data_IF_554711911333
#
_entry.id   IF_554711911333
#
_cell.length_a   1.000
_cell.length_b   1.000
_cell.length_c   1.000
_cell.angle_alpha   90.00
_cell.angle_beta   90.00
_cell.angle_gamma   90.00
#
_symmetry.space_group_name_H-M   'P 1'
#
loop_
_entity.id
_entity.type
_entity.pdbx_description
1 polymer ?
#
# COMPACT_ATOMS: atom_id res chain seq x y z
N UNK A 1 -16.72 -7.34 -22.21
CA UNK A 1 -17.12 -6.89 -20.68
C UNK A 1 -18.80 -6.58 -20.75
N UNK A 2 -19.34 -5.72 -21.79
CA UNK A 2 -20.88 -5.52 -21.96
C UNK A 2 -21.73 -6.41 -22.49
N UNK A 3 -21.80 -7.64 -22.78
CA UNK A 3 -22.40 -8.55 -23.79
C UNK A 3 -22.58 -9.62 -22.86
N UNK A 4 -22.67 -10.03 -21.33
CA UNK A 4 -23.44 -10.37 -20.36
C UNK A 4 -24.31 -10.31 -19.69
N UNK A 5 -25.18 -11.33 -19.14
CA UNK A 5 -26.55 -11.27 -18.01
C UNK A 5 -25.86 -10.37 -17.09
N UNK A 6 -24.60 -9.81 -16.33
CA UNK A 6 -24.34 -9.42 -15.61
C UNK A 6 -23.42 -8.00 -16.16
N UNK A 7 -24.38 -7.21 -17.30
CA UNK A 7 -23.24 -6.02 -17.91
C UNK A 7 -24.19 -4.48 -17.18
N UNK A 8 -25.32 -4.76 -15.83
CA UNK A 8 -25.38 -3.57 -15.03
C UNK A 8 -24.63 -3.68 -13.99
N UNK A 9 -24.23 -4.72 -13.71
CA UNK A 9 -22.86 -4.62 -12.99
C UNK A 9 -21.79 -3.96 -13.02
N UNK A 10 -21.32 -4.46 -14.48
CA UNK A 10 -20.73 -4.37 -14.98
C UNK A 10 -20.42 -2.16 -15.07
N UNK A 11 -21.35 -2.31 -15.85
CA UNK A 11 -21.73 -0.80 -15.76
C UNK A 11 -21.51 0.12 -14.58
N UNK A 12 -22.41 -0.22 -13.67
CA UNK A 12 -22.51 0.51 -12.56
C UNK A 12 -21.08 0.56 -11.57
N UNK A 13 -20.33 -0.32 -11.88
CA UNK A 13 -19.20 -0.45 -11.39
C UNK A 13 -17.82 0.52 -12.49
N UNK A 14 -18.18 0.33 -13.56
CA UNK A 14 -17.30 1.13 -14.48
C UNK A 14 -17.27 2.42 -14.29
N UNK A 15 -18.93 3.07 -14.22
CA UNK A 15 -19.57 4.16 -13.75
C UNK A 15 -18.37 4.75 -12.38
N UNK A 16 -18.64 4.13 -11.14
CA UNK A 16 -18.34 4.10 -10.07
C UNK A 16 -16.70 4.69 -10.25
N UNK A 17 -16.00 3.30 -11.16
CA UNK A 17 -14.59 3.25 -11.30
C UNK A 17 -14.25 4.84 -12.06
N UNK A 18 -14.56 5.37 -12.86
CA UNK A 18 -14.76 6.53 -13.71
C UNK A 18 -14.37 7.82 -12.41
N UNK A 19 -15.79 7.64 -12.18
CA UNK A 19 -15.78 9.09 -10.42
C UNK A 19 -14.85 8.65 -9.63
N UNK A 20 -14.57 7.99 -9.35
CA UNK A 20 -13.46 7.31 -8.64
C UNK A 20 -12.21 6.95 -9.03
N UNK A 21 -11.80 7.94 -10.06
CA UNK A 21 -10.41 7.66 -11.20
C UNK A 21 -9.43 8.07 -9.87
N UNK A 22 -9.29 9.44 -9.51
CA UNK A 22 -8.57 10.05 -8.58
C UNK A 22 -8.13 9.64 -7.07
N UNK A 23 -8.84 9.02 -6.50
CA UNK A 23 -9.18 8.42 -4.86
C UNK A 23 -7.90 7.84 -5.02
N UNK A 24 -6.97 6.69 -5.69
CA UNK A 24 -5.75 6.13 -5.25
C UNK A 24 -4.44 7.24 -5.11
N UNK A 25 -4.86 8.06 -6.04
CA UNK A 25 -3.71 9.15 -5.88
C UNK A 25 -4.12 10.22 -4.43
N UNK A 26 -5.30 10.32 -3.68
CA UNK A 26 -5.11 11.31 -3.03
C UNK A 26 -5.13 10.28 -1.04
N UNK A 27 -4.74 9.43 -1.40
CA UNK A 27 -4.45 8.58 0.04
C UNK A 27 -5.26 7.30 0.03
N UNK A 28 -5.84 6.83 -1.31
CA UNK A 28 -6.76 5.48 -1.25
C UNK A 28 -7.72 5.59 -0.18
N UNK A 29 -8.08 4.39 0.27
CA UNK A 29 -8.89 3.99 0.98
C UNK A 29 -9.19 2.78 1.65
N UNK A 30 -8.00 2.93 2.89
CA UNK A 30 -7.30 2.47 4.18
C UNK A 30 -8.37 1.88 5.00
N UNK A 31 -8.24 0.14 4.92
CA UNK A 31 -9.40 -0.16 5.67
C UNK A 31 -8.72 -1.18 6.95
N UNK A 32 -8.81 -0.46 8.49
CA UNK A 32 -8.19 -1.21 9.32
C UNK A 32 -8.88 -2.24 8.99
N UNK A 33 -10.26 -2.67 8.83
CA UNK A 33 -10.57 -4.44 8.94
C UNK A 33 -9.80 -5.24 7.98
N UNK A 34 -9.90 -4.56 6.79
CA UNK A 34 -8.70 -5.78 5.57
C UNK A 34 -7.25 -6.16 6.51
N UNK A 35 -6.64 -4.50 6.99
CA UNK A 35 -5.47 -4.61 7.51
C UNK A 35 -5.07 -5.40 8.98
N UNK A 36 -6.24 -5.49 9.66
CA UNK A 36 -6.06 -6.73 10.51
C UNK A 36 -6.59 -8.01 10.34
N UNK A 37 -7.03 -8.90 9.37
CA UNK A 37 -7.02 -10.22 8.93
C UNK A 37 -5.97 -11.03 9.36
N UNK A 38 -6.60 -11.62 10.33
CA UNK A 38 -5.91 -13.30 11.00
C UNK A 38 -5.06 -14.19 9.77
N UNK A 39 -5.44 -13.94 8.48
CA UNK A 39 -4.46 -14.14 7.13
C UNK A 39 -2.81 -13.48 7.69
N UNK A 40 -2.91 -12.27 7.44
CA UNK A 40 -1.76 -11.42 7.89
C UNK A 40 -1.16 -11.91 8.63
N UNK A 41 -1.12 -12.73 9.67
CA UNK A 41 -0.65 -13.46 11.38
C UNK A 41 -0.13 -14.44 10.72
N UNK A 42 -0.74 -15.51 9.94
CA UNK A 42 0.01 -16.31 9.43
C UNK A 42 1.16 -16.26 7.91
N UNK A 43 0.70 -15.55 7.25
CA UNK A 43 1.69 -14.75 6.37
C UNK A 43 3.11 -14.07 7.18
N UNK A 44 3.08 -13.73 7.61
CA UNK A 44 4.05 -13.24 8.79
C UNK A 44 4.71 -14.18 9.23
N UNK A 45 3.80 -15.26 10.02
CA UNK A 45 4.59 -16.50 10.74
C UNK A 45 5.31 -17.74 9.44
N UNK A 46 4.32 -17.36 8.42
CA UNK A 46 5.20 -18.50 7.25
C UNK A 46 6.62 -17.83 6.88
N UNK A 47 7.25 -16.74 6.41
CA UNK A 47 8.07 -15.71 5.63
C UNK A 47 8.55 -14.92 6.95
N UNK A 48 8.87 -15.54 7.99
CA UNK A 48 9.43 -14.93 9.35
C UNK A 48 9.55 -13.06 9.58
N UNK A 49 8.42 -12.49 9.08
CA UNK A 49 8.67 -10.87 8.75
C UNK A 49 8.89 -10.52 10.01
N UNK A 50 9.71 -9.51 10.57
CA UNK A 50 9.88 -8.99 11.99
C UNK A 50 9.63 -7.53 11.37
N UNK A 51 9.19 -6.09 12.62
CA UNK A 51 9.32 -4.82 12.10
C UNK A 51 9.78 -4.53 13.46
N UNK A 52 11.09 -4.60 13.33
CA UNK A 52 11.69 -4.28 14.56
C UNK A 52 12.47 -2.20 14.43
N UNK A 53 12.04 -1.64 15.90
CA UNK A 53 11.98 -0.33 15.72
C UNK A 53 13.11 0.23 16.43
N UNK A 54 13.98 1.06 15.40
CA UNK A 54 15.03 1.45 16.08
C UNK A 54 15.39 2.72 16.71
N UNK A 55 14.15 3.73 16.36
CA UNK A 55 14.57 4.94 16.91
C UNK A 55 12.28 5.54 16.90
N UNK A 56 12.58 6.40 17.82
CA UNK A 56 11.22 7.04 17.83
C UNK A 56 10.93 8.18 16.72
N UNK A 57 9.65 8.23 15.94
CA UNK A 57 9.54 9.07 15.04
C UNK A 57 8.15 10.07 15.57
N UNK A 58 8.33 11.17 15.36
CA UNK A 58 7.54 12.31 15.54
C UNK A 58 6.71 12.13 14.68
N UNK A 59 5.12 12.06 14.94
CA UNK A 59 3.73 12.45 14.75
C UNK A 59 3.44 14.01 13.86
N UNK A 60 4.38 14.84 14.54
CA UNK A 60 3.91 15.99 13.48
C UNK A 60 4.72 16.38 12.50
N UNK A 61 5.59 15.06 12.11
CA UNK A 61 6.50 15.37 10.82
C UNK A 61 5.82 14.41 9.63
N UNK A 62 6.15 14.46 8.62
CA UNK A 62 5.86 13.64 7.43
C UNK A 62 7.35 13.03 7.34
N UNK A 63 7.32 11.86 6.47
CA UNK A 63 8.63 10.92 6.38
C UNK A 63 8.67 10.23 5.10
N UNK A 64 9.41 10.21 4.04
CA UNK A 64 9.72 9.36 3.32
C UNK A 64 10.55 8.02 3.65
N UNK A 65 10.10 6.53 3.74
CA UNK A 65 11.42 5.85 4.01
C UNK A 65 11.76 4.88 2.69
N UNK A 66 12.91 4.53 2.67
CA UNK A 66 13.66 3.80 1.75
C UNK A 66 13.24 2.01 2.26
N UNK A 67 12.31 1.15 1.29
CA UNK A 67 12.93 -0.09 1.43
C UNK A 67 13.31 -0.89 0.38
N UNK A 68 14.69 -1.47 1.04
CA UNK A 68 15.50 -2.15 -0.02
C UNK A 68 16.05 -3.38 1.02
N UNK A 69 16.13 -5.15 0.69
CA UNK A 69 16.20 -5.70 -0.43
C UNK A 69 14.55 -5.85 -0.58
N UNK A 70 14.53 -5.85 -2.23
CA UNK A 70 12.84 -5.92 -2.42
C UNK A 70 13.28 -7.91 -3.51
N UNK A 71 12.26 -8.64 -3.20
CA UNK A 71 12.07 -9.40 -4.23
C UNK A 71 10.76 -9.39 -4.88
N UNK A 72 9.98 -9.80 -6.50
CA UNK A 72 9.43 -9.36 -7.09
C UNK A 72 7.98 -9.13 -6.31
N UNK A 73 7.98 -9.89 -5.55
CA UNK A 73 6.38 -9.98 -4.81
C UNK A 73 6.49 -8.70 -3.54
N UNK A 74 7.52 -8.09 -2.56
CA UNK A 74 7.51 -7.30 -1.85
C UNK A 74 6.86 -7.54 -0.35
N UNK A 75 6.91 -9.06 0.03
CA UNK A 75 6.29 -9.49 0.69
C UNK A 75 6.36 -8.98 2.17
N UNK A 76 7.65 -8.51 2.69
CA UNK A 76 8.43 -8.14 4.18
C UNK A 76 7.47 -6.45 3.71
N UNK A 77 7.73 -5.88 2.94
CA UNK A 77 7.39 -4.77 2.55
C UNK A 77 5.62 -4.74 2.73
N UNK A 78 4.94 -5.32 2.41
CA UNK A 78 3.16 -5.31 2.39
C UNK A 78 2.78 -5.90 3.87
N UNK A 79 3.16 -6.92 4.36
CA UNK A 79 3.25 -7.09 5.63
C UNK A 79 3.46 -5.74 6.37
N UNK A 80 4.54 -5.17 6.47
CA UNK A 80 5.02 -4.31 7.61
C UNK A 80 4.29 -3.19 7.50
N UNK A 81 4.15 -2.61 6.51
CA UNK A 81 3.37 -1.19 5.76
C UNK A 81 1.76 -1.00 5.38
N UNK A 82 1.75 -2.59 4.67
CA UNK A 82 0.08 -2.76 4.07
C UNK A 82 -0.80 -3.55 5.09
N UNK A 83 0.09 -3.91 6.24
CA UNK A 83 -1.28 -4.79 7.21
C UNK A 83 -1.17 -4.49 8.32
N UNK A 84 -1.12 -4.51 9.74
CA UNK A 84 -1.25 -4.45 10.78
C UNK A 84 -1.01 -5.77 11.48
N UNK A 85 -0.17 -6.51 11.23
CA UNK A 85 0.48 -8.14 11.50
C UNK A 85 1.84 -7.90 12.33
N UNK A 86 2.44 -7.15 11.92
CA UNK A 86 4.00 -6.42 12.45
C UNK A 86 3.68 -5.55 13.99
N UNK A 87 2.48 -5.03 13.80
CA UNK A 87 1.74 -4.39 14.41
C UNK A 87 2.48 -2.82 14.53
N UNK A 88 2.82 -2.12 13.30
CA UNK A 88 2.93 -1.13 12.88
C UNK A 88 2.63 0.10 13.76
N UNK A 89 1.01 0.27 13.60
CA UNK A 89 0.44 1.02 14.45
C UNK A 89 0.73 1.40 15.81
N UNK A 90 1.08 0.37 16.45
CA UNK A 90 1.92 0.22 17.68
C UNK A 90 3.20 0.43 18.15
N UNK A 91 4.07 0.30 17.08
CA UNK A 91 5.29 0.58 17.24
C UNK A 91 5.38 1.84 16.99
N UNK A 92 4.87 2.70 16.06
CA UNK A 92 4.94 3.89 15.41
C UNK A 92 3.57 4.63 15.44
N UNK A 93 3.18 4.77 17.09
CA UNK A 93 2.32 5.83 17.24
C UNK A 93 1.70 6.65 16.28
N UNK A 94 0.42 7.08 15.72
CA UNK A 94 0.27 8.33 15.12
C UNK A 94 0.76 8.51 13.49
N UNK A 95 1.97 7.65 13.41
CA UNK A 95 2.31 7.08 11.94
C UNK A 95 1.80 6.46 10.98
N UNK A 96 0.95 6.93 9.83
CA UNK A 96 0.32 5.82 9.15
C UNK A 96 1.60 6.17 7.85
N UNK A 97 2.02 4.61 7.53
CA UNK A 97 2.74 3.90 6.45
C UNK A 97 1.60 4.10 5.35
N UNK A 98 1.97 4.21 4.09
CA UNK A 98 1.11 4.66 2.62
C UNK A 98 2.46 3.60 2.02
N UNK A 99 2.41 2.12 1.21
CA UNK A 99 3.42 1.41 0.43
C UNK A 99 3.24 2.31 -0.81
N UNK A 100 4.24 2.55 -1.32
CA UNK A 100 3.67 2.98 -2.75
C UNK A 100 4.52 1.68 -4.11
N UNK A 101 3.61 1.99 -5.11
CA UNK A 101 3.55 0.49 -5.88
C UNK A 101 3.39 1.27 -7.52
N UNK A 102 3.64 0.47 -8.87
CA UNK A 102 3.78 0.71 -9.51
C UNK A 102 2.07 1.56 -9.84
N UNK A 103 2.09 2.59 -10.34
CA UNK A 103 0.94 3.12 -10.46
C UNK A 103 -0.23 2.44 -11.39
N UNK A 104 0.43 1.36 -12.58
CA UNK A 104 -0.37 0.41 -13.26
C UNK A 104 -1.60 -0.46 -12.15
N UNK A 105 -0.80 -0.87 -11.20
CA UNK A 105 -1.82 -1.87 -10.22
C UNK A 105 -3.04 -1.35 -10.25
N UNK A 106 -3.09 0.07 -10.02
CA UNK A 106 -4.40 1.06 -9.53
C UNK A 106 -5.54 1.56 -11.04
N UNK A 107 -5.09 0.82 -12.17
CA UNK A 107 -5.70 0.84 -13.12
C UNK A 107 -6.88 -0.46 -13.61
N UNK A 108 -5.89 -1.62 -12.43
CA UNK A 108 -7.09 -3.13 -12.85
C UNK A 108 -8.03 -2.64 -11.08
N UNK A 109 -9.52 -2.72 -12.10
CA UNK A 109 -10.55 -3.24 -11.32
C UNK A 109 -10.43 -4.30 -10.01
N UNK A 110 -11.00 -4.07 -8.78
CA UNK A 110 -11.27 -5.03 -7.70
C UNK A 110 -9.33 -4.67 -7.15
N UNK A 111 -8.43 -5.27 -7.97
CA UNK A 111 -7.07 -5.37 -7.27
C UNK A 111 -6.49 -3.75 -6.92
N UNK A 112 -6.77 -2.50 -7.60
CA UNK A 112 -7.08 -1.15 -6.95
C UNK A 112 -7.42 -0.64 -5.30
N UNK A 113 -8.34 -1.69 -5.40
CA UNK A 113 -9.43 -1.37 -4.22
C UNK A 113 -9.13 -2.24 -3.22
N UNK A 114 -8.37 -3.39 -2.95
CA UNK A 114 -8.01 -4.18 -2.10
C UNK A 114 -6.07 -3.55 -2.07
N UNK A 115 -5.57 -2.92 -3.08
CA UNK A 115 -4.66 -2.51 -2.39
C UNK A 115 -4.54 -0.92 -1.81
N UNK A 116 -5.51 0.24 -1.89
CA UNK A 116 -5.82 0.74 -1.74
C UNK A 116 -6.71 0.54 -0.04
N UNK A 117 -6.86 -0.84 0.34
CA UNK A 117 -7.48 -1.04 1.88
C UNK A 117 -6.88 -1.41 2.67
N UNK A 118 -4.84 -1.79 1.96
CA UNK A 118 -4.22 -1.56 2.65
C UNK A 118 -2.94 -0.68 2.81
N UNK A 119 -3.99 0.74 2.45
CA UNK A 119 -2.88 1.50 2.63
C UNK A 119 -1.65 2.24 1.30
N UNK A 120 -2.13 1.46 0.47
CA UNK A 120 -1.15 1.06 -0.62
C UNK A 120 -1.56 2.44 -1.81
N UNK A 121 -0.53 3.17 -2.15
CA UNK A 121 -0.32 4.20 -2.89
C UNK A 121 0.14 4.19 -4.59
N UNK A 122 -0.12 4.74 -5.39
CA UNK A 122 0.28 4.59 -6.28
C UNK A 122 1.83 5.67 -6.88
N UNK A 123 3.34 4.97 -7.19
CA UNK A 123 4.13 5.48 -7.17
C UNK A 123 4.07 6.83 -8.06
N UNK A 124 3.47 8.01 -7.54
CA UNK A 124 3.85 9.15 -9.03
C UNK A 124 3.86 10.22 -8.02
N UNK A 125 4.72 10.97 -8.37
CA UNK A 125 4.66 12.31 -7.91
C UNK A 125 3.65 12.97 -7.02
N UNK A 126 2.37 13.20 -8.00
CA UNK A 126 1.39 13.87 -7.31
C UNK A 126 0.87 12.96 -6.13
N UNK A 127 0.80 11.83 -6.08
CA UNK A 127 0.71 11.29 -4.79
C UNK A 127 1.51 11.61 -3.82
N UNK A 128 2.85 11.11 -3.99
CA UNK A 128 3.60 11.52 -2.65
C UNK A 128 3.55 12.62 -2.11
N UNK A 129 3.41 14.33 -2.95
CA UNK A 129 3.26 15.49 -2.39
C UNK A 129 1.78 15.43 -1.86
N UNK A 130 0.69 15.00 -2.39
CA UNK A 130 -0.67 14.76 -1.54
C UNK A 130 -0.54 14.28 -0.33
N UNK A 131 0.37 13.01 -0.32
CA UNK A 131 0.43 12.64 1.22
C UNK A 131 1.75 13.63 1.98
N UNK A 132 2.22 13.78 1.59
CA UNK A 132 3.11 14.79 2.67
C UNK A 132 3.30 16.18 2.24
N UNK A 133 1.75 16.80 1.60
CA UNK A 133 1.67 18.09 1.72
C UNK A 133 0.58 18.53 2.27
N UNK A 134 -0.51 17.65 1.50
CA UNK A 134 -2.20 17.86 1.62
C UNK A 134 -2.82 17.26 2.87
N UNK A 135 -2.03 16.04 3.25
CA UNK A 135 -2.73 14.84 3.81
C UNK A 135 -2.54 15.03 5.31
N UNK A 136 -2.33 16.44 5.93
CA UNK A 136 -1.75 16.34 7.69
C UNK A 136 -0.50 16.12 7.68
N UNK A 137 -0.52 15.98 8.70
CA UNK A 137 1.06 15.12 9.54
C UNK A 137 0.92 13.66 10.32
N UNK A 138 2.14 13.16 10.18
CA UNK A 138 2.37 11.52 10.90
C UNK A 138 2.11 10.66 9.24
N UNK A 139 2.39 11.16 8.23
CA UNK A 139 2.62 10.62 6.87
C UNK A 139 3.60 9.81 6.70
N UNK A 140 3.69 8.68 6.65
CA UNK A 140 5.20 8.02 5.62
C UNK A 140 5.04 6.89 4.49
N UNK A 141 5.46 8.00 3.78
CA UNK A 141 5.76 7.01 2.24
C UNK A 141 6.49 6.08 2.06
N UNK A 142 6.58 4.98 2.23
CA UNK A 142 7.31 3.85 1.72
C UNK A 142 7.76 3.51 0.29
N UNK A 143 8.89 3.83 -0.19
CA UNK A 143 9.61 3.84 -1.52
C UNK A 143 10.30 2.60 -1.41
N UNK A 144 9.70 1.39 -2.04
CA UNK A 144 11.06 0.37 -2.53
C UNK A 144 11.89 0.76 -3.94
N UNK A 145 13.21 1.02 -3.20
CA UNK A 145 14.42 1.65 -3.95
C UNK A 145 15.14 0.48 -4.35
N UNK A 146 15.08 0.96 -6.08
CA UNK A 146 15.87 -0.06 -6.57
C UNK A 146 14.95 -0.77 -8.26
N UNK A 147 13.75 -0.14 -7.88
CA UNK A 147 12.52 -0.62 -8.90
C UNK A 147 12.61 -1.71 -9.45
N UNK A 148 11.77 -2.06 -10.73
CA UNK A 148 11.67 -3.17 -11.38
C UNK A 148 13.01 -3.81 -12.04
N UNK A 149 13.95 -2.76 -12.43
CA UNK A 149 15.46 -3.21 -12.55
C UNK A 149 16.00 -4.38 -11.73
N UNK A 150 15.95 -3.35 -10.47
CA UNK A 150 16.75 -4.92 -9.36
C UNK A 150 15.85 -5.83 -9.33
N UNK A 151 14.40 -5.90 -9.07
CA UNK A 151 13.45 -6.47 -8.90
C UNK A 151 13.97 -8.12 -10.03
N UNK A 152 14.09 -7.72 -10.97
CA UNK A 152 14.68 -8.98 -12.15
C UNK A 152 15.69 -9.61 -12.01
N UNK A 153 16.46 -9.60 -11.21
CA UNK A 153 18.01 -9.74 -10.77
C UNK A 153 17.76 -10.61 -8.95
N UNK A 154 16.67 -10.36 -8.33
CA UNK A 154 16.71 -11.28 -7.06
C UNK A 154 16.52 -12.62 -7.33
N UNK A 155 17.17 -13.36 -6.70
CA UNK A 155 17.63 -14.63 -6.52
C UNK A 155 16.38 -15.01 -5.15
N UNK A 156 15.65 -16.29 -5.47
CA UNK A 156 15.00 -16.95 -4.42
C UNK A 156 16.16 -17.33 -3.30
N UNK A 157 15.97 -17.09 -1.74
CA UNK A 157 16.90 -17.54 -0.83
C UNK A 157 16.03 -18.72 -0.19
#
# INVERSE_FOLDING_TARGET
MFCTDCWLIAAVYTAWLIMDWNTPKQGGRRSSWVRNWMMWTYFRDYFPIRLIKTHDLLPSRNYIFGYHPHGIFCFGAFCNFGTEATSFSKKFPGIKPSLATLAGNFRLPILRDYLMSGGICPVNKNSMDYLLSCNGTGNAVVIVVGGAAESLHCAPG
#
